data_IF_483518627808
#
_entry.id   IF_483518627808
#
_cell.length_a   1.000
_cell.length_b   1.000
_cell.length_c   1.000
_cell.angle_alpha   90.00
_cell.angle_beta   90.00
_cell.angle_gamma   90.00
#
_symmetry.space_group_name_H-M   'P 1'
#
loop_
_entity.id
_entity.type
_entity.pdbx_description
1 polymer ?
#
# COMPACT_ATOMS: atom_id res chain seq x y z
N UNK A 1 -0.69 26.27 -16.76
CA UNK A 1 -0.36 24.66 -17.20
C UNK A 1 -0.57 24.08 -16.24
N UNK A 2 -1.71 23.34 -15.74
CA UNK A 2 -2.24 22.35 -14.97
C UNK A 2 -1.71 21.00 -15.02
N UNK A 3 -1.17 20.64 -13.47
CA UNK A 3 -0.31 19.14 -13.18
C UNK A 3 -0.81 18.20 -14.27
N UNK A 4 -2.22 17.83 -14.74
CA UNK A 4 -2.97 17.04 -15.20
C UNK A 4 -2.34 16.93 -16.53
N UNK A 5 -2.39 18.81 -17.28
CA UNK A 5 -2.05 18.35 -18.81
C UNK A 5 -0.60 17.82 -19.02
N UNK A 6 0.28 17.88 -17.92
CA UNK A 6 1.63 17.49 -17.85
C UNK A 6 1.47 16.27 -18.05
N UNK A 7 1.22 15.57 -17.18
CA UNK A 7 0.76 14.13 -17.18
C UNK A 7 0.48 13.42 -18.42
N UNK A 8 -0.93 14.03 -19.11
CA UNK A 8 -1.09 13.23 -20.20
C UNK A 8 -0.35 13.35 -21.36
N UNK A 9 0.47 14.76 -21.23
CA UNK A 9 1.47 15.10 -22.47
C UNK A 9 2.71 13.84 -22.09
N UNK A 10 3.06 13.38 -20.96
CA UNK A 10 4.19 12.07 -20.38
C UNK A 10 3.52 11.05 -20.78
N UNK A 11 2.26 10.57 -20.53
CA UNK A 11 1.99 9.36 -21.06
C UNK A 11 2.13 8.98 -22.92
N UNK A 12 2.07 10.03 -23.34
CA UNK A 12 1.80 9.78 -25.19
C UNK A 12 3.62 10.28 -25.30
N UNK A 13 4.63 10.48 -24.69
CA UNK A 13 6.07 10.33 -24.70
C UNK A 13 6.16 9.20 -24.32
N UNK A 14 5.88 8.42 -23.07
CA UNK A 14 6.10 7.51 -22.92
C UNK A 14 5.86 6.17 -23.84
N UNK A 15 4.81 6.00 -24.35
CA UNK A 15 4.64 4.91 -24.85
C UNK A 15 5.19 5.31 -26.57
N UNK A 16 5.75 5.89 -26.70
CA UNK A 16 6.89 6.42 -27.88
C UNK A 16 8.10 5.76 -27.26
N UNK A 17 9.08 6.13 -26.50
CA UNK A 17 9.74 5.35 -25.64
C UNK A 17 9.72 3.97 -25.09
N UNK A 18 8.48 3.95 -25.08
CA UNK A 18 8.06 2.01 -24.70
C UNK A 18 8.13 1.40 -26.10
N UNK A 19 7.55 1.80 -27.35
CA UNK A 19 8.08 1.27 -28.78
C UNK A 19 9.20 1.22 -28.88
N UNK A 20 10.27 2.86 -28.50
CA UNK A 20 11.50 2.05 -29.16
C UNK A 20 12.09 1.44 -28.18
N UNK A 21 12.08 1.36 -26.65
CA UNK A 21 12.48 0.12 -26.11
C UNK A 21 12.14 -1.06 -26.68
N UNK A 22 10.82 -1.71 -26.86
CA UNK A 22 10.92 -2.81 -27.64
C UNK A 22 11.69 -3.27 -28.36
N UNK A 23 11.83 -2.08 -29.69
CA UNK A 23 12.61 -2.50 -31.01
C UNK A 23 13.95 -2.72 -30.66
N UNK A 24 14.66 -2.00 -29.36
CA UNK A 24 15.98 -2.00 -29.08
C UNK A 24 16.26 -3.59 -27.90
N UNK A 25 15.27 -3.78 -27.70
CA UNK A 25 15.49 -4.91 -26.91
C UNK A 25 15.03 -6.18 -27.61
N UNK A 26 14.52 -6.18 -28.73
CA UNK A 26 14.41 -7.07 -29.97
C UNK A 26 15.53 -6.87 -30.31
N UNK A 27 16.19 -6.44 -31.00
CA UNK A 27 17.87 -6.42 -31.30
C UNK A 27 18.64 -7.07 -30.61
N UNK A 28 18.59 -6.68 -29.31
CA UNK A 28 19.42 -7.12 -28.34
C UNK A 28 19.51 -8.76 -28.21
N UNK A 29 18.44 -9.02 -28.03
CA UNK A 29 17.93 -10.01 -27.93
C UNK A 29 18.61 -11.37 -28.38
N UNK A 30 19.32 -11.13 -29.46
CA UNK A 30 19.75 -12.23 -30.76
C UNK A 30 20.97 -12.51 -29.93
N UNK A 31 22.27 -11.62 -29.05
CA UNK A 31 23.29 -12.13 -28.79
C UNK A 31 23.37 -11.75 -26.75
N UNK A 32 22.13 -11.08 -26.91
CA UNK A 32 22.27 -10.30 -24.90
C UNK A 32 21.38 -10.78 -24.21
N UNK A 33 20.34 -11.72 -24.50
CA UNK A 33 19.16 -12.45 -23.13
C UNK A 33 19.40 -13.08 -22.49
N UNK A 34 20.81 -13.82 -21.99
CA UNK A 34 21.46 -13.60 -21.11
C UNK A 34 22.51 -13.20 -20.33
N UNK A 35 22.12 -11.52 -20.71
CA UNK A 35 22.50 -10.39 -19.88
C UNK A 35 22.17 -10.13 -19.25
N UNK A 36 22.33 -9.47 -17.52
CA UNK A 36 21.55 -9.07 -16.92
C UNK A 36 21.14 -7.58 -17.21
N UNK A 37 21.54 -6.49 -17.98
CA UNK A 37 21.06 -5.10 -17.90
C UNK A 37 19.81 -5.77 -19.32
N UNK A 38 19.71 -6.23 -20.04
CA UNK A 38 19.10 -6.86 -20.63
C UNK A 38 17.28 -7.22 -20.32
N UNK A 39 17.67 -8.04 -19.08
CA UNK A 39 16.59 -8.99 -18.64
C UNK A 39 15.67 -7.54 -17.77
N UNK A 40 16.93 -6.66 -17.40
CA UNK A 40 16.13 -5.64 -16.13
C UNK A 40 15.71 -3.97 -17.38
N UNK A 41 15.66 -4.60 -18.39
CA UNK A 41 15.28 -3.48 -19.59
C UNK A 41 13.70 -4.46 -20.03
N UNK A 42 14.13 -5.67 -19.90
CA UNK A 42 12.56 -6.65 -20.03
C UNK A 42 11.45 -5.98 -18.97
N UNK A 43 12.29 -6.02 -17.57
CA UNK A 43 11.95 -6.17 -16.36
C UNK A 43 11.04 -4.57 -16.32
N UNK A 44 11.43 -3.12 -17.12
CA UNK A 44 11.32 -1.88 -17.15
C UNK A 44 10.22 -2.07 -17.89
N UNK A 45 10.05 -2.82 -19.09
CA UNK A 45 8.64 -3.06 -20.21
C UNK A 45 8.09 -3.54 -19.60
N UNK A 46 7.57 -4.31 -18.92
CA UNK A 46 6.85 -5.42 -18.37
C UNK A 46 6.33 -4.21 -17.38
N UNK A 47 6.38 -3.91 -16.77
CA UNK A 47 5.97 -2.55 -15.40
C UNK A 47 5.38 -1.73 -16.37
N UNK A 48 5.66 -1.20 -17.38
CA UNK A 48 4.77 -0.03 -18.23
C UNK A 48 3.60 -0.78 -18.27
N UNK A 49 3.76 -2.30 -19.25
CA UNK A 49 2.92 -2.85 -19.45
C UNK A 49 1.57 -3.36 -18.64
N UNK A 50 2.58 -3.60 -17.00
CA UNK A 50 1.54 -4.16 -15.84
C UNK A 50 0.60 -2.59 -15.27
N UNK A 51 1.46 -1.33 -15.73
CA UNK A 51 0.89 -0.24 -15.63
C UNK A 51 -0.25 0.42 -16.05
N UNK A 52 -0.14 -0.06 -17.66
CA UNK A 52 -0.79 0.28 -18.93
C UNK A 52 -1.99 -0.76 -18.48
N UNK A 53 -2.17 -2.09 -17.80
CA UNK A 53 -2.95 -3.53 -17.67
C UNK A 53 -2.98 -4.11 -19.45
N UNK A 54 -1.94 -3.50 -20.04
CA UNK A 54 -2.08 -4.97 -21.22
C UNK A 54 -1.50 -6.19 -20.84
N UNK A 55 -2.27 -7.42 -20.15
CA UNK A 55 -1.65 -8.34 -19.65
C UNK A 55 -0.85 -9.48 -20.37
N UNK A 56 -1.24 -9.43 -21.99
CA UNK A 56 -0.70 -9.69 -22.78
C UNK A 56 1.24 -9.41 -22.81
N UNK A 57 1.22 -8.01 -23.25
CA UNK A 57 2.94 -7.89 -23.41
C UNK A 57 3.34 -7.73 -21.88
N UNK A 58 2.40 -7.26 -20.87
CA UNK A 58 3.69 -8.29 -19.33
C UNK A 58 3.57 -9.29 -19.28
N UNK A 59 3.19 -10.49 -20.02
CA UNK A 59 3.14 -12.32 -19.59
C UNK A 59 4.26 -11.94 -20.80
N UNK A 60 4.10 -11.68 -21.81
CA UNK A 60 5.47 -11.71 -22.88
C UNK A 60 6.46 -11.30 -22.36
N UNK A 61 6.48 -10.28 -21.46
CA UNK A 61 7.99 -9.50 -20.80
C UNK A 61 8.49 -10.16 -19.74
N UNK A 62 7.76 -10.30 -18.60
CA UNK A 62 7.46 -11.15 -17.73
C UNK A 62 8.33 -12.69 -17.74
N UNK A 63 7.68 -13.52 -19.00
CA UNK A 63 8.30 -14.45 -19.34
C UNK A 63 9.92 -14.45 -20.27
N UNK A 64 10.51 -13.56 -20.83
CA UNK A 64 12.17 -12.87 -21.08
C UNK A 64 12.88 -12.64 -19.66
N UNK A 65 12.17 -12.07 -18.70
CA UNK A 65 12.96 -12.17 -17.10
C UNK A 65 13.05 -13.32 -16.78
N UNK A 66 12.11 -14.65 -17.08
CA UNK A 66 11.93 -15.48 -16.59
C UNK A 66 12.84 -16.18 -17.00
N UNK A 67 12.78 -16.11 -18.44
CA UNK A 67 14.17 -17.15 -19.13
C UNK A 67 15.46 -17.00 -18.86
N UNK A 68 16.00 -15.37 -18.41
CA UNK A 68 17.04 -14.97 -18.01
C UNK A 68 17.23 -15.96 -16.37
N UNK A 69 16.02 -15.65 -15.63
CA UNK A 69 16.92 -16.26 -14.53
C UNK A 69 16.67 -17.85 -14.19
N UNK A 70 15.96 -18.12 -15.59
CA UNK A 70 16.36 -20.00 -15.66
C UNK A 70 18.01 -20.19 -16.28
N UNK A 71 18.09 -19.18 -16.89
CA UNK A 71 19.62 -19.11 -17.33
C UNK A 71 20.76 -18.95 -16.54
N UNK A 72 20.46 -18.23 -15.08
CA UNK A 72 21.34 -18.46 -14.33
C UNK A 72 21.46 -19.55 -13.58
N UNK A 73 20.52 -20.25 -13.68
CA UNK A 73 20.62 -21.23 -12.55
C UNK A 73 21.80 -21.98 -12.40
N UNK A 74 22.47 -22.50 -14.24
CA UNK A 74 23.74 -23.69 -14.18
C UNK A 74 24.86 -22.47 -13.19
N UNK A 75 25.00 -20.99 -14.01
CA UNK A 75 25.67 -20.08 -13.73
C UNK A 75 25.38 -18.87 -12.82
N UNK A 76 25.34 -18.23 -11.57
CA UNK A 76 24.63 -17.47 -10.92
C UNK A 76 25.53 -15.93 -11.60
N UNK A 77 24.79 -15.14 -11.74
CA UNK A 77 24.73 -13.96 -12.17
C UNK A 77 26.04 -13.37 -10.88
N UNK A 78 27.28 -12.73 -11.75
CA UNK A 78 27.99 -11.82 -11.13
C UNK A 78 27.41 -10.55 -10.58
N UNK A 79 26.86 -10.46 -11.08
CA UNK A 79 25.89 -9.05 -11.15
C UNK A 79 25.16 -8.58 -9.34
N UNK A 80 25.98 -8.08 -8.74
CA UNK A 80 25.29 -7.56 -7.63
C UNK A 80 24.06 -7.26 -7.04
N UNK A 81 23.29 -6.69 -8.19
CA UNK A 81 21.65 -6.44 -8.28
C UNK A 81 20.55 -7.93 -8.66
N UNK A 82 21.62 -9.43 -8.96
CA UNK A 82 20.54 -10.05 -9.68
C UNK A 82 19.38 -10.12 -8.84
N UNK A 83 19.56 -10.47 -7.30
CA UNK A 83 18.62 -11.16 -6.42
C UNK A 83 17.57 -9.82 -6.33
N UNK A 84 18.10 -8.56 -6.50
CA UNK A 84 17.13 -7.35 -5.89
C UNK A 84 16.42 -7.53 -8.05
N UNK A 85 16.95 -7.83 -8.71
CA UNK A 85 15.95 -7.92 -10.11
C UNK A 85 14.61 -9.17 -9.77
N UNK A 86 15.15 -10.35 -9.30
CA UNK A 86 14.55 -11.63 -9.27
C UNK A 86 13.70 -11.08 -8.06
N UNK A 87 13.67 -10.47 -7.49
CA UNK A 87 13.14 -10.18 -6.14
C UNK A 87 11.82 -9.33 -6.79
N UNK A 88 12.19 -8.21 -7.45
CA UNK A 88 10.98 -7.16 -7.82
C UNK A 88 10.35 -7.98 -8.76
N UNK A 89 10.65 -8.39 -9.47
CA UNK A 89 9.90 -9.36 -10.66
C UNK A 89 8.90 -10.11 -9.93
N UNK A 90 9.67 -11.14 -8.76
CA UNK A 90 8.19 -12.03 -8.26
C UNK A 90 7.13 -11.44 -7.58
N UNK A 91 7.70 -10.10 -7.02
CA UNK A 91 6.63 -9.35 -6.50
C UNK A 91 5.62 -8.80 -7.37
N UNK A 92 6.11 -8.26 -7.78
CA UNK A 92 5.35 -7.35 -9.18
C UNK A 92 4.65 -8.76 -9.66
N UNK A 93 5.05 -9.77 -10.70
CA UNK A 93 4.59 -10.96 -10.59
C UNK A 93 2.91 -11.38 -10.03
N UNK A 94 3.49 -12.14 -8.49
CA UNK A 94 2.55 -12.09 -7.57
C UNK A 94 1.50 -10.98 -7.52
N UNK A 95 1.66 -10.06 -7.57
CA UNK A 95 0.79 -8.98 -6.96
C UNK A 95 0.14 -8.66 -8.30
N UNK A 96 -0.02 -8.72 -9.51
CA UNK A 96 -0.42 -8.25 -10.62
C UNK A 96 -0.88 -9.43 -11.65
N UNK A 97 -0.69 -10.44 -11.79
CA UNK A 97 -0.96 -11.70 -12.38
C UNK A 97 -1.25 -12.75 -11.65
N UNK A 98 -1.54 -12.77 -10.47
CA UNK A 98 -2.17 -14.04 -9.59
C UNK A 98 -3.05 -13.45 -9.03
N UNK A 99 -4.10 -14.40 -9.30
CA UNK A 99 -6.04 -13.90 -8.21
C UNK A 99 -6.47 -13.27 -7.27
N UNK A 100 -5.36 -13.82 -6.22
CA UNK A 100 -5.23 -13.41 -4.85
C UNK A 100 -4.25 -13.18 -4.23
N UNK A 101 -4.59 -11.57 -3.41
CA UNK A 101 -3.60 -11.34 -2.31
C UNK A 101 -4.24 -12.06 -1.22
N UNK A 102 -4.02 -12.90 -0.45
CA UNK A 102 -4.51 -13.94 0.56
C UNK A 102 -3.32 -13.32 1.31
N UNK A 103 -3.45 -13.64 2.54
CA UNK A 103 -2.87 -13.61 3.94
C UNK A 103 -1.88 -14.37 3.90
N UNK A 104 -1.79 -15.49 2.88
CA UNK A 104 -0.89 -16.32 3.39
C UNK A 104 0.77 -16.32 1.86
N UNK A 105 -0.15 -15.65 0.53
CA UNK A 105 0.65 -14.94 -0.24
C UNK A 105 1.53 -13.56 0.66
N UNK A 106 0.72 -13.16 1.17
CA UNK A 106 1.66 -12.03 2.15
C UNK A 106 2.64 -12.44 2.52
N UNK A 107 2.65 -13.49 3.69
CA UNK A 107 3.35 -13.62 4.37
C UNK A 107 4.42 -14.44 4.01
N UNK A 108 4.60 -15.57 2.79
CA UNK A 108 4.99 -16.05 1.79
C UNK A 108 6.12 -14.86 0.89
N UNK A 109 5.61 -13.28 0.75
CA UNK A 109 5.97 -12.50 -0.03
C UNK A 109 7.20 -11.92 1.47
N UNK A 110 6.53 -11.66 2.65
CA UNK A 110 7.38 -11.01 3.21
C UNK A 110 8.52 -11.69 3.49
N UNK A 111 8.83 -13.49 3.79
CA UNK A 111 10.19 -14.30 4.35
C UNK A 111 10.89 -14.05 2.98
N UNK A 112 10.28 -14.00 1.50
CA UNK A 112 10.61 -14.05 0.47
C UNK A 112 11.77 -12.16 0.42
N UNK A 113 11.17 -11.41 1.08
CA UNK A 113 11.52 -10.37 0.90
C UNK A 113 12.86 -10.01 1.71
N UNK A 114 12.92 -10.66 3.17
CA UNK A 114 13.17 -10.90 4.18
C UNK A 114 14.48 -11.67 3.76
N UNK A 115 14.41 -12.45 2.88
CA UNK A 115 15.46 -13.58 2.66
C UNK A 115 16.75 -12.38 1.82
N UNK A 116 15.70 -11.60 0.50
CA UNK A 116 16.92 -11.09 -0.37
C UNK A 116 16.96 -9.58 0.24
N UNK A 117 16.35 -9.39 1.22
CA UNK A 117 16.98 -8.07 2.01
C UNK A 117 18.65 -8.54 2.94
N UNK A 118 18.36 -9.15 4.04
CA UNK A 118 19.29 -9.91 5.19
C UNK A 118 20.25 -10.96 4.61
N UNK A 119 19.72 -11.65 3.60
CA UNK A 119 20.87 -12.95 2.97
C UNK A 119 20.48 -14.26 4.17
N UNK A 120 19.61 -14.07 5.10
CA UNK A 120 19.05 -14.84 5.77
C UNK A 120 17.55 -15.08 5.90
N UNK A 121 17.85 -16.71 6.20
CA UNK A 121 16.23 -17.35 6.67
C UNK A 121 15.42 -16.46 7.66
N UNK A 122 14.14 -16.41 7.75
CA UNK A 122 13.28 -15.59 8.14
C UNK A 122 13.21 -16.32 9.88
N UNK A 123 13.26 -18.55 9.64
CA UNK A 123 13.36 -18.96 11.01
C UNK A 123 14.29 -19.27 11.21
N UNK A 124 15.92 -18.71 11.24
CA UNK A 124 16.86 -18.59 11.59
C UNK A 124 16.87 -16.96 12.61
N UNK A 125 16.20 -16.51 12.20
CA UNK A 125 15.88 -14.75 13.07
C UNK A 125 14.71 -15.16 14.68
N UNK A 126 13.42 -15.47 13.95
CA UNK A 126 12.69 -15.86 15.06
C UNK A 126 13.29 -17.18 15.65
N UNK A 127 12.45 -16.91 16.76
CA UNK A 127 12.42 -18.43 18.02
C UNK A 127 11.96 -19.71 17.26
N UNK A 128 12.20 -20.68 17.37
CA UNK A 128 12.53 -21.98 17.01
C UNK A 128 10.39 -22.68 16.84
N UNK A 129 10.13 -22.90 15.37
CA UNK A 129 8.59 -22.86 14.85
C UNK A 129 7.81 -21.86 15.03
N UNK A 130 8.58 -20.30 15.69
CA UNK A 130 7.20 -19.29 15.06
C UNK A 130 6.89 -18.97 13.87
N UNK A 131 8.02 -19.28 12.81
CA UNK A 131 7.59 -18.78 11.44
C UNK A 131 6.66 -19.88 11.20
N UNK A 132 6.94 -21.31 11.55
CA UNK A 132 5.88 -22.06 11.17
C UNK A 132 4.88 -22.36 11.69
N UNK A 133 4.76 -21.94 12.62
CA UNK A 133 3.26 -21.53 13.42
C UNK A 133 2.37 -20.50 12.57
N UNK A 134 3.41 -19.26 12.06
CA UNK A 134 2.21 -18.06 11.92
C UNK A 134 2.09 -18.59 10.15
N UNK A 135 2.88 -19.36 9.48
CA UNK A 135 1.88 -19.81 8.10
C UNK A 135 1.52 -21.16 8.09
N UNK A 136 1.10 -21.63 9.11
CA UNK A 136 0.19 -22.88 9.65
C UNK A 136 -1.20 -22.73 10.06
N UNK A 137 -1.13 -21.26 10.90
CA UNK A 137 -2.58 -21.10 11.88
C UNK A 137 -2.95 -20.12 11.16
N UNK A 138 -4.41 -20.16 11.19
CA UNK A 138 -5.52 -18.75 10.73
C UNK A 138 -5.04 -18.23 12.11
N UNK A 139 -5.05 -16.71 11.29
CA UNK A 139 -5.11 -15.75 11.99
C UNK A 139 -6.05 -15.84 12.62
N UNK A 140 -6.37 -14.79 14.06
CA UNK A 140 -7.30 -14.77 14.80
C UNK A 140 -7.10 -13.97 15.99
N UNK A 141 -7.98 -13.55 16.81
CA UNK A 141 -8.04 -12.38 18.23
C UNK A 141 -6.84 -13.46 18.99
N UNK A 142 -6.60 -14.52 19.73
CA UNK A 142 -5.72 -15.18 20.33
C UNK A 142 -4.31 -15.15 19.79
N UNK A 143 -4.25 -15.23 18.85
CA UNK A 143 -2.64 -15.16 18.55
C UNK A 143 -2.32 -13.69 17.74
N UNK A 144 -3.14 -12.54 17.37
CA UNK A 144 -2.93 -11.34 16.88
C UNK A 144 -1.55 -10.73 17.46
N UNK A 145 -1.32 -10.56 18.63
CA UNK A 145 -0.26 -10.36 18.93
C UNK A 145 0.64 -10.78 18.50
N UNK A 146 1.43 -11.83 18.54
CA UNK A 146 2.23 -12.43 17.64
C UNK A 146 2.55 -12.10 16.20
N UNK A 147 1.56 -12.56 15.65
CA UNK A 147 1.63 -11.66 14.07
C UNK A 147 2.20 -10.29 14.10
N UNK A 148 1.38 -9.72 14.77
CA UNK A 148 1.72 -8.46 14.64
C UNK A 148 3.51 -8.13 15.10
N UNK A 149 3.71 -8.97 16.09
CA UNK A 149 4.87 -8.46 16.47
C UNK A 149 5.93 -9.16 15.26
N UNK A 150 5.92 -10.35 14.82
CA UNK A 150 6.53 -11.07 13.52
C UNK A 150 6.62 -10.24 12.53
N UNK A 151 5.30 -9.31 12.18
CA UNK A 151 5.58 -8.55 10.84
C UNK A 151 6.11 -7.21 11.18
N UNK A 152 6.01 -6.99 12.25
CA UNK A 152 6.44 -5.50 13.05
C UNK A 152 8.61 -6.00 12.91
N UNK A 153 9.03 -6.83 13.37
CA UNK A 153 10.15 -7.18 13.26
C UNK A 153 10.54 -7.32 11.40
N UNK A 154 9.99 -8.14 11.01
CA UNK A 154 10.18 -8.08 9.37
C UNK A 154 10.61 -6.61 9.03
N UNK A 155 9.55 -6.17 8.97
CA UNK A 155 9.05 -4.84 8.73
C UNK A 155 10.58 -3.70 8.78
N UNK A 156 10.87 -3.62 10.72
CA UNK A 156 12.35 -3.24 10.96
C UNK A 156 13.54 -3.41 10.11
N UNK A 157 13.28 -4.56 10.39
CA UNK A 157 14.62 -4.98 9.65
C UNK A 157 14.80 -4.61 8.24
N UNK A 158 13.73 -5.09 7.06
CA UNK A 158 13.56 -4.66 5.84
C UNK A 158 13.65 -2.83 5.53
N UNK A 159 13.36 -2.24 6.71
CA UNK A 159 13.39 -0.82 6.37
C UNK A 159 15.34 -0.38 7.12
N UNK A 160 15.65 -1.45 7.83
CA UNK A 160 17.31 -1.15 7.95
C UNK A 160 17.74 -1.73 6.60
N UNK A 161 17.68 -2.49 5.80
CA UNK A 161 18.32 -3.18 5.08
C UNK A 161 18.17 -2.32 4.12
N UNK A 162 17.23 -1.87 3.62
CA UNK A 162 16.85 -0.40 2.50
C UNK A 162 17.45 0.88 2.78
N UNK A 163 17.57 1.21 3.71
CA UNK A 163 18.07 2.07 4.48
C UNK A 163 20.13 2.08 3.92
N UNK A 164 20.46 1.02 4.32
CA UNK A 164 21.57 1.14 4.37
C UNK A 164 21.86 0.81 2.55
N UNK A 165 21.45 -0.06 1.94
CA UNK A 165 21.06 -0.24 0.65
C UNK A 165 20.78 0.84 -0.18
N UNK A 166 20.03 2.07 -0.04
CA UNK A 166 19.89 3.15 -0.18
C UNK A 166 20.58 4.38 -0.14
N UNK A 167 21.97 4.33 0.91
CA UNK A 167 23.47 5.03 1.39
C UNK A 167 24.25 4.51 0.29
N UNK A 168 23.93 3.33 -0.46
CA UNK A 168 25.25 2.91 -1.18
C UNK A 168 24.70 3.56 -2.57
N UNK A 169 23.71 3.91 -3.05
CA UNK A 169 23.07 4.47 -4.50
C UNK A 169 23.91 5.81 -4.33
N UNK A 170 24.72 5.86 -5.29
CA UNK A 170 25.20 7.12 -5.35
C UNK A 170 24.77 8.34 -6.33
N UNK A 171 23.41 8.09 -7.28
CA UNK A 171 23.13 8.97 -8.82
C UNK A 171 22.15 9.16 -8.54
N UNK A 172 21.16 8.92 -7.32
CA UNK A 172 19.70 9.21 -7.15
C UNK A 172 19.22 9.59 -5.88
N UNK A 173 20.19 10.54 -5.16
CA UNK A 173 20.29 11.30 -3.93
C UNK A 173 19.35 12.46 -3.93
N UNK A 174 18.25 12.36 -4.62
CA UNK A 174 17.46 13.57 -4.64
C UNK A 174 16.63 13.78 -3.42
N UNK A 175 16.28 14.67 -2.90
CA UNK A 175 15.26 15.06 -1.66
C UNK A 175 13.92 14.68 -2.49
N UNK A 176 13.46 14.62 -3.66
CA UNK A 176 12.49 13.65 -3.72
C UNK A 176 12.39 12.75 -4.20
N UNK A 177 13.38 11.89 -4.05
CA UNK A 177 13.37 10.60 -4.48
C UNK A 177 13.48 10.35 -3.03
N UNK A 178 13.96 10.28 -2.04
CA UNK A 178 14.06 10.19 -0.61
C UNK A 178 12.60 10.29 -0.25
N UNK A 179 11.85 11.49 -0.40
CA UNK A 179 10.56 11.58 -0.06
C UNK A 179 9.32 10.77 -1.04
N UNK A 180 9.80 10.45 -2.22
CA UNK A 180 8.97 9.51 -2.49
C UNK A 180 8.52 8.03 -2.14
N UNK A 181 10.31 7.61 -1.91
CA UNK A 181 10.62 6.44 -1.33
C UNK A 181 9.93 6.18 0.27
N UNK A 182 9.91 7.24 0.85
CA UNK A 182 9.32 7.23 2.27
C UNK A 182 7.46 7.26 2.19
N UNK A 183 7.33 8.10 1.69
CA UNK A 183 5.72 8.05 1.11
C UNK A 183 5.52 6.39 0.77
N UNK A 184 6.10 6.13 -0.05
CA UNK A 184 5.81 4.44 -0.61
C UNK A 184 6.30 3.93 0.99
N UNK A 185 7.01 3.80 1.80
CA UNK A 185 6.92 2.75 2.60
C UNK A 185 5.54 2.82 3.61
N UNK A 186 5.58 4.22 3.88
CA UNK A 186 4.12 4.62 4.22
C UNK A 186 2.93 3.80 3.94
N UNK A 187 2.69 4.44 2.56
CA UNK A 187 1.41 3.24 1.87
C UNK A 187 1.83 1.63 2.40
N UNK A 188 2.95 1.23 1.83
CA UNK A 188 3.19 -0.22 1.94
C UNK A 188 2.90 -0.64 3.43
N UNK A 189 3.15 -0.05 4.87
CA UNK A 189 3.01 -0.29 5.29
C UNK A 189 1.52 0.03 6.02
N UNK A 190 0.82 0.58 6.01
CA UNK A 190 -0.55 0.87 6.19
C UNK A 190 -1.11 0.08 5.41
N UNK A 191 -0.92 -0.09 4.00
CA UNK A 191 -1.37 -1.22 3.17
C UNK A 191 -1.62 -2.35 4.00
N UNK A 192 -0.16 -2.70 4.38
CA UNK A 192 -0.12 -4.15 5.29
C UNK A 192 -1.06 -4.97 6.82
N UNK A 193 -0.80 -2.72 7.53
CA UNK A 193 -1.98 -3.31 8.28
C UNK A 193 -3.16 -3.31 8.07
N UNK A 194 -3.89 -2.25 6.58
CA UNK A 194 -5.29 -2.73 6.85
C UNK A 194 -5.59 -4.31 6.11
N UNK A 195 -4.49 -4.87 5.30
CA UNK A 195 -4.77 -6.76 4.83
C UNK A 195 -4.66 -7.50 6.11
N UNK A 196 -3.92 -7.01 7.16
CA UNK A 196 -3.93 -8.00 8.68
C UNK A 196 -5.27 -7.93 8.84
N UNK A 197 -5.75 -6.23 9.37
CA UNK A 197 -6.99 -6.26 9.90
C UNK A 197 -7.97 -6.76 9.63
N UNK A 198 -8.03 -6.89 8.31
CA UNK A 198 -9.62 -7.60 7.39
C UNK A 198 -9.66 -8.66 7.60
N UNK A 199 -8.46 -9.78 7.68
CA UNK A 199 -8.71 -11.18 8.72
C UNK A 199 -9.25 -11.30 9.61
N UNK A 200 -9.12 -10.79 11.02
CA UNK A 200 -9.54 -10.61 12.46
C UNK A 200 -10.72 -9.82 12.43
N UNK A 201 -11.69 -10.06 11.92
CA UNK A 201 -13.14 -9.38 12.18
C UNK A 201 -13.92 -8.60 13.52
N UNK A 202 -13.29 -9.44 14.78
CA UNK A 202 -13.22 -9.48 15.73
C UNK A 202 -12.46 -8.31 16.35
N UNK A 203 -11.43 -7.79 15.84
CA UNK A 203 -10.58 -6.46 15.81
C UNK A 203 -11.56 -5.21 15.70
N UNK A 204 -10.90 -4.35 16.76
CA UNK A 204 -11.55 -3.12 16.62
C UNK A 204 -11.49 -2.40 15.12
N UNK A 205 -13.06 -2.16 14.53
CA UNK A 205 -12.96 -1.41 13.04
C UNK A 205 -11.83 0.06 13.39
N UNK A 206 -12.12 0.42 14.39
CA UNK A 206 -11.22 1.63 14.94
C UNK A 206 -10.04 1.54 14.27
N UNK A 207 -9.54 0.60 14.41
CA UNK A 207 -7.44 0.42 13.78
C UNK A 207 -7.88 0.57 12.45
N UNK A 208 -8.34 -0.60 11.56
CA UNK A 208 -8.95 -0.41 10.72
C UNK A 208 -9.25 0.97 9.62
N UNK A 209 -9.96 1.60 10.79
CA UNK A 209 -10.57 2.84 10.10
C UNK A 209 -9.06 4.23 10.39
N UNK A 210 -8.46 3.78 11.57
CA UNK A 210 -7.20 4.59 11.32
C UNK A 210 -6.31 4.46 10.83
N UNK A 211 -6.04 3.09 9.81
CA UNK A 211 -5.22 2.53 8.90
C UNK A 211 -5.61 3.14 7.78
N UNK A 212 -6.92 3.22 7.23
CA UNK A 212 -7.54 3.52 5.88
C UNK A 212 -7.63 4.99 5.98
N UNK A 213 -7.70 5.78 7.35
CA UNK A 213 -7.20 6.77 7.21
C UNK A 213 -6.07 7.60 7.08
N UNK A 214 -5.01 6.98 7.35
CA UNK A 214 -3.72 7.22 7.10
C UNK A 214 -3.43 7.14 5.40
N UNK A 215 -3.66 6.07 5.04
CA UNK A 215 -3.67 5.96 3.44
C UNK A 215 -3.98 6.83 3.17
N UNK A 216 -5.40 7.20 3.08
CA UNK A 216 -6.01 8.91 2.49
C UNK A 216 -5.29 9.78 2.23
N UNK A 217 -4.37 10.21 3.75
CA UNK A 217 -3.85 11.55 4.37
C UNK A 217 -2.54 11.55 3.41
N UNK A 218 -2.05 10.43 3.19
CA UNK A 218 -1.03 10.17 2.44
C UNK A 218 -1.36 10.60 0.87
N UNK A 219 -1.76 10.57 0.22
CA UNK A 219 -2.31 10.83 -1.06
C UNK A 219 -2.48 12.79 -0.94
N UNK A 220 -2.67 13.00 0.00
CA UNK A 220 -2.50 14.53 -0.12
C UNK A 220 -0.94 15.53 -0.26
N UNK A 221 0.21 14.35 0.05
CA UNK A 221 1.81 14.90 -0.37
C UNK A 221 1.89 15.26 -1.48
N UNK A 222 2.40 16.61 -1.67
CA UNK A 222 3.75 16.61 -3.17
C UNK A 222 3.62 15.57 -3.93
N UNK A 223 4.36 14.83 -3.32
CA UNK A 223 5.04 13.35 -4.42
C UNK A 223 4.38 12.54 -4.68
N UNK A 224 2.68 12.66 -4.25
CA UNK A 224 1.68 11.30 -4.59
C UNK A 224 1.59 11.19 -6.19
N UNK A 225 1.50 12.27 -6.75
CA UNK A 225 1.40 12.04 -8.86
C UNK A 225 2.95 11.10 -8.70
N UNK A 226 3.79 10.60 -8.06
CA UNK A 226 5.02 10.34 -8.08
C UNK A 226 5.38 8.74 -7.81
N UNK A 227 4.14 8.75 -6.93
CA UNK A 227 4.04 7.07 -5.85
C UNK A 227 4.35 5.87 -6.71
N UNK A 228 4.98 4.78 -6.43
CA UNK A 228 4.64 3.98 -7.30
C UNK A 228 3.14 2.86 -7.39
N UNK A 229 3.24 2.11 -8.91
CA UNK A 229 2.55 1.10 -8.81
C UNK A 229 1.51 0.79 -8.01
N UNK A 230 2.37 -0.11 -6.72
CA UNK A 230 2.43 -0.61 -5.51
C UNK A 230 1.90 -0.35 -4.73
N UNK A 231 1.69 0.79 -4.73
CA UNK A 231 0.52 1.74 -3.81
C UNK A 231 -1.51 1.52 -4.27
N UNK A 232 -1.70 1.04 -5.48
CA UNK A 232 -2.78 1.20 -6.13
C UNK A 232 -3.45 0.42 -5.24
N UNK A 233 -3.24 -0.86 -5.18
CA UNK A 233 -4.40 -1.73 -4.17
C UNK A 233 -4.57 -1.42 -3.16
N UNK A 234 -3.85 -0.47 -1.88
CA UNK A 234 -3.67 -0.16 -1.04
C UNK A 234 -4.61 1.03 -0.72
N UNK A 235 -5.07 2.04 -1.79
CA UNK A 235 -5.60 3.25 -2.19
C UNK A 235 -6.34 2.75 -2.27
N UNK A 236 -7.18 1.97 -3.22
CA UNK A 236 -8.49 1.19 -3.45
C UNK A 236 -9.10 0.54 -2.36
N UNK A 237 -8.41 -0.28 -1.54
CA UNK A 237 -8.70 -0.66 -0.06
C UNK A 237 -9.20 0.09 0.63
N UNK A 238 -8.61 1.33 1.04
CA UNK A 238 -8.81 2.59 1.81
C UNK A 238 -10.29 3.20 0.99
N UNK A 239 -10.28 3.36 -0.11
CA UNK A 239 -11.97 3.83 -0.62
C UNK A 239 -12.65 2.74 -0.64
N UNK A 240 -12.49 2.18 -0.56
CA UNK A 240 -13.30 0.74 -0.45
C UNK A 240 -14.42 1.06 0.81
N UNK A 241 -13.31 0.98 1.85
CA UNK A 241 -13.27 0.67 3.46
C UNK A 241 -14.27 1.97 3.52
N UNK A 242 -13.84 3.76 3.00
CA UNK A 242 -14.76 4.88 3.46
C UNK A 242 -15.94 5.25 2.48
N UNK A 243 -15.78 4.52 1.26
CA UNK A 243 -16.98 3.89 0.69
C UNK A 243 -18.71 3.36 1.29
N UNK A 244 -17.78 2.21 1.98
CA UNK A 244 -18.87 1.58 2.76
C UNK A 244 -19.37 2.16 3.91
N UNK A 245 -18.44 2.60 4.64
CA UNK A 245 -19.02 3.84 6.03
C UNK A 245 -19.81 4.72 5.51
N UNK A 246 -19.74 5.59 4.33
CA UNK A 246 -20.55 6.56 3.62
C UNK A 246 -22.21 6.06 3.25
N UNK A 247 -21.82 4.74 3.14
CA UNK A 247 -23.17 3.76 2.48
C UNK A 247 -23.87 3.59 3.93
N UNK A 248 -23.25 3.29 5.23
CA UNK A 248 -23.96 2.91 6.31
C UNK A 248 -24.14 4.62 7.19
N UNK A 249 -23.65 5.60 6.52
CA UNK A 249 -24.08 6.86 7.09
C UNK A 249 -25.17 7.04 6.41
N UNK A 250 -25.47 7.11 4.65
CA UNK A 250 -27.02 7.27 4.21
C UNK A 250 -28.05 6.46 4.74
N UNK A 251 -28.28 4.77 5.14
CA UNK A 251 -28.76 4.44 5.75
C UNK A 251 -28.82 4.55 7.44
N UNK A 252 -28.38 5.30 7.67
CA UNK A 252 -28.36 6.09 9.27
C UNK A 252 -28.04 5.21 10.10
N UNK A 253 -27.08 4.25 9.78
CA UNK A 253 -26.57 3.43 10.73
C UNK A 253 -25.28 3.47 11.34
N UNK A 254 -24.72 5.03 10.95
CA UNK A 254 -23.34 5.45 11.27
C UNK A 254 -23.51 6.95 11.36
N UNK A 255 -23.16 7.47 11.92
CA UNK A 255 -22.71 9.53 12.21
C UNK A 255 -21.74 9.50 11.18
N UNK A 256 -22.06 10.63 10.45
CA UNK A 256 -21.65 11.26 9.92
C UNK A 256 -20.12 11.94 9.89
N UNK A 257 -19.80 12.44 11.17
CA UNK A 257 -18.46 12.87 12.11
C UNK A 257 -18.12 11.36 12.80
N UNK A 258 -16.91 11.28 12.33
CA UNK A 258 -16.31 10.28 13.58
C UNK A 258 -15.20 10.90 13.98
N UNK A 259 -14.39 10.40 14.93
CA UNK A 259 -13.57 10.92 16.29
C UNK A 259 -12.58 9.21 15.93
N UNK A 260 -11.05 9.19 15.75
CA UNK A 260 -10.12 8.54 16.09
C UNK A 260 -9.24 8.51 16.82
N UNK A 261 -9.16 7.96 17.82
CA UNK A 261 -8.03 8.53 18.39
C UNK A 261 -6.37 7.85 18.27
N UNK A 262 -5.27 8.60 17.45
CA UNK A 262 -4.06 8.17 17.42
C UNK A 262 -3.45 7.13 17.87
N UNK A 263 -2.19 6.30 17.60
CA UNK A 263 -1.52 5.79 18.35
C UNK A 263 -0.71 6.93 19.58
N UNK A 264 -0.84 7.76 19.12
CA UNK A 264 0.05 9.42 19.80
C UNK A 264 -0.46 10.11 20.83
N UNK A 265 -2.12 9.17 21.20
CA UNK A 265 -3.07 9.81 22.13
C UNK A 265 -3.58 11.25 21.66
N UNK A 266 -3.46 11.23 20.65
CA UNK A 266 -4.76 12.36 20.00
C UNK A 266 -5.63 12.25 19.44
N UNK A 267 -7.21 13.32 19.60
CA UNK A 267 -7.97 13.15 18.93
C UNK A 267 -8.47 13.87 18.02
N UNK A 268 -8.44 12.87 16.70
CA UNK A 268 -8.80 13.13 15.36
C UNK A 268 -10.20 13.33 14.72
N UNK A 269 -11.01 14.30 14.95
CA UNK A 269 -12.16 14.48 14.31
C UNK A 269 -12.11 14.70 12.46
N UNK A 270 -13.27 13.88 12.13
CA UNK A 270 -13.30 13.86 10.18
C UNK A 270 -14.66 13.92 10.02
N UNK A 271 -14.98 13.81 8.97
CA UNK A 271 -15.92 13.71 8.29
C UNK A 271 -15.78 12.77 6.87
N UNK A 272 -17.32 11.89 6.71
CA UNK A 272 -16.47 10.55 5.94
C UNK A 272 -16.77 10.86 4.51
N UNK A 273 -17.66 11.83 4.06
CA UNK A 273 -17.91 12.40 3.07
C UNK A 273 -16.73 13.49 2.50
N UNK A 274 -15.84 13.92 3.13
CA UNK A 274 -14.70 14.95 2.66
C UNK A 274 -13.82 13.75 2.49
N UNK A 275 -13.11 12.68 3.28
CA UNK A 275 -12.28 11.57 3.32
C UNK A 275 -12.34 10.80 1.87
N UNK A 276 -13.76 10.76 1.67
CA UNK A 276 -14.14 10.02 0.39
C UNK A 276 -13.97 10.71 -0.53
N UNK A 277 -14.16 12.35 -0.37
CA UNK A 277 -13.56 12.57 -1.88
C UNK A 277 -12.47 13.13 -1.98
N UNK A 278 -11.75 13.02 -0.72
CA UNK A 278 -9.63 12.80 -1.03
C UNK A 278 -9.51 11.49 -1.50
N UNK A 279 -9.91 10.12 -1.68
CA UNK A 279 -10.12 9.13 -2.30
C UNK A 279 -10.26 8.96 -3.62
N UNK A 280 -11.42 9.72 -3.34
CA UNK A 280 -11.86 9.81 -5.34
C UNK A 280 -10.90 10.39 -6.39
N UNK A 281 -10.48 11.67 -5.54
CA UNK A 281 -9.38 12.32 -6.50
C UNK A 281 -8.01 11.79 -6.46
N UNK A 282 -7.44 11.24 -5.62
CA UNK A 282 -6.09 10.21 -5.42
C UNK A 282 -6.86 8.95 -6.46
N UNK A 283 -8.08 8.43 -6.25
CA UNK A 283 -8.07 7.48 -7.77
C UNK A 283 -7.78 8.40 -8.93
N UNK A 284 -8.35 9.57 -9.05
CA UNK A 284 -8.08 10.31 -10.89
C UNK A 284 -6.66 10.76 -10.62
N UNK A 285 -6.05 10.97 -9.95
CA UNK A 285 -4.14 11.04 -10.03
C UNK A 285 -3.68 9.60 -10.98
N UNK A 286 -4.29 8.85 -9.32
CA UNK A 286 -3.69 7.49 -10.21
C UNK A 286 -3.91 7.00 -11.30
N UNK A 287 -5.32 7.17 -11.82
CA UNK A 287 -6.07 7.15 -13.13
C UNK A 287 -5.45 7.88 -14.24
N UNK A 288 -4.91 8.98 -13.87
CA UNK A 288 -3.60 10.23 -14.90
C UNK A 288 -2.70 9.23 -15.29
N UNK A 289 -2.23 8.62 -14.61
CA UNK A 289 -0.58 7.88 -14.63
C UNK A 289 -0.74 6.29 -14.91
N UNK A 290 -1.84 5.61 -14.75
CA UNK A 290 -1.69 4.20 -14.92
C UNK A 290 -3.06 3.59 -15.52
N UNK A 291 -3.12 3.95 -16.91
CA UNK A 291 -4.40 3.41 -17.68
C UNK A 291 -5.05 2.07 -17.01
N UNK A 292 -4.48 1.27 -15.97
CA UNK A 292 -5.28 0.00 -15.27
C UNK A 292 -6.24 0.84 -14.60
N UNK A 293 -5.72 1.39 -13.60
CA UNK A 293 -6.15 2.13 -12.69
C UNK A 293 -8.01 2.47 -13.48
N UNK A 294 -7.97 3.24 -14.13
CA UNK A 294 -9.44 3.90 -15.03
C UNK A 294 -10.21 2.89 -15.27
N UNK A 295 -9.16 1.87 -15.65
CA UNK A 295 -10.18 0.73 -16.59
C UNK A 295 -10.39 -0.54 -15.48
N UNK A 296 -9.63 -1.05 -14.10
CA UNK A 296 -10.20 -1.34 -13.39
C UNK A 296 -10.76 -1.20 -12.27
N UNK A 297 -11.06 0.05 -12.06
CA UNK A 297 -11.57 0.84 -10.81
C UNK A 297 -12.68 1.71 -10.92
N UNK A 298 -13.34 2.05 -12.57
CA UNK A 298 -14.19 2.91 -13.06
C UNK A 298 -15.80 2.68 -12.32
N UNK A 299 -15.79 1.76 -11.58
CA UNK A 299 -17.13 1.22 -11.30
C UNK A 299 -16.95 2.13 -9.66
N UNK A 300 -16.04 2.00 -9.10
CA UNK A 300 -15.84 2.29 -7.73
C UNK A 300 -16.02 3.66 -7.91
N UNK A 301 -14.67 4.26 -8.63
CA UNK A 301 -15.04 5.49 -9.02
C UNK A 301 -16.21 6.28 -9.39
N UNK A 302 -17.31 5.62 -10.14
CA UNK A 302 -18.72 6.27 -10.82
C UNK A 302 -19.38 5.83 -9.30
N UNK A 303 -19.20 5.29 -8.37
CA UNK A 303 -19.88 4.83 -7.45
C UNK A 303 -20.04 6.02 -6.34
N UNK A 304 -18.38 6.16 -5.88
CA UNK A 304 -18.16 7.20 -5.00
C UNK A 304 -18.79 8.55 -5.65
N UNK A 305 -18.46 9.08 -6.54
CA UNK A 305 -18.76 10.39 -7.12
C UNK A 305 -20.49 10.19 -7.02
N UNK A 306 -21.11 8.97 -7.62
CA UNK A 306 -22.21 9.08 -7.08
C UNK A 306 -22.92 9.47 -5.63
N UNK A 307 -22.52 9.02 -4.37
CA UNK A 307 -22.99 8.79 -3.40
C UNK A 307 -22.59 10.44 -2.88
N UNK A 308 -21.08 10.82 -3.47
CA UNK A 308 -20.64 12.25 -2.73
C UNK A 308 -21.68 13.17 -3.60
N UNK A 309 -22.43 13.01 -4.87
CA UNK A 309 -23.33 13.77 -5.69
C UNK A 309 -25.12 14.30 -4.43
N UNK A 310 -25.16 12.72 -4.35
CA UNK A 310 -26.77 12.53 -3.52
C UNK A 310 -26.48 13.11 -1.84
N UNK A 311 -25.18 13.57 -1.21
CA UNK A 311 -24.62 14.09 0.26
C UNK A 311 -24.61 15.42 -0.49
N UNK A 312 -24.14 16.16 -1.34
CA UNK A 312 -24.21 17.45 -1.50
C UNK A 312 -25.42 18.39 -1.66
N UNK A 313 -26.10 17.24 -2.31
CA UNK A 313 -27.57 17.86 -2.20
C UNK A 313 -28.28 17.80 -1.16
N UNK A 314 -28.35 17.03 -0.11
CA UNK A 314 -29.15 16.86 0.87
C UNK A 314 -28.55 18.30 1.08
N UNK A 315 -27.75 18.85 1.52
CA UNK A 315 -26.93 19.54 2.34
C UNK A 315 -27.48 21.03 2.00
N UNK A 316 -28.26 21.07 1.08
CA UNK A 316 -28.85 22.06 0.57
C UNK A 316 -30.79 22.51 0.81
N UNK A 317 -31.08 21.19 1.44
CA UNK A 317 -32.27 21.19 2.17
C UNK A 317 -32.38 22.31 3.34
N UNK A 318 -33.37 23.07 3.37
CA UNK A 318 -33.59 23.89 4.76
C UNK A 318 -34.05 23.03 5.20
N UNK A 319 -33.66 22.94 6.80
CA UNK A 319 -33.34 22.09 7.92
C UNK A 319 -35.03 21.84 8.32
N UNK A 320 -35.31 21.44 7.92
CA UNK A 320 -36.80 20.18 8.34
C UNK A 320 -36.81 20.23 9.65
N UNK A 321 -37.07 21.20 10.52
CA UNK A 321 -37.21 21.24 12.36
C UNK A 321 -38.20 20.24 12.62
N UNK A 322 -38.06 18.71 12.38
CA UNK A 322 -38.63 17.38 13.28
C UNK A 322 -37.71 17.38 14.02
N UNK A 323 -38.59 17.95 15.49
CA UNK A 323 -38.21 17.84 16.47
C UNK A 323 -38.42 16.57 17.06
N UNK A 324 -38.30 15.23 16.38
CA UNK A 324 -38.22 13.99 16.99
C UNK A 324 -36.87 14.14 18.18
N UNK A 325 -36.95 13.83 19.29
CA UNK A 325 -35.70 13.38 19.78
C UNK A 325 -35.06 12.08 19.83
N UNK A 326 -34.44 12.43 18.47
CA UNK A 326 -33.69 11.08 18.42
C UNK A 326 -32.35 11.05 19.30
N UNK A 327 -32.74 9.61 20.27
CA UNK A 327 -32.15 9.49 20.91
C UNK A 327 -31.12 7.85 19.97
N UNK A 328 -29.66 8.15 19.39
CA UNK A 328 -29.37 7.29 18.70
C UNK A 328 -29.65 5.93 19.61
N UNK A 329 -29.75 4.80 19.39
CA UNK A 329 -29.67 3.85 19.83
C UNK A 329 -28.12 3.92 20.23
N UNK A 330 -28.03 3.37 21.36
CA UNK A 330 -26.06 3.37 22.06
C UNK A 330 -26.03 1.92 21.35
N UNK A 331 -25.65 1.84 20.29
CA UNK A 331 -25.02 0.71 19.80
C UNK A 331 -23.57 0.77 20.75
N UNK A 332 -23.53 -0.44 21.94
CA UNK A 332 -22.10 -0.41 22.60
C UNK A 332 -21.28 -1.00 21.79
N UNK A 333 -20.16 -0.29 21.93
CA UNK A 333 -18.84 -0.50 21.22
C UNK A 333 -18.45 -1.94 21.90
N UNK A 334 -18.34 -2.81 20.97
CA UNK A 334 -18.28 -4.15 21.15
C UNK A 334 -17.11 -3.97 22.69
N UNK A 335 -17.24 -4.55 23.72
CA UNK A 335 -16.84 -4.95 24.95
C UNK A 335 -15.53 -5.49 24.51
N UNK A 336 -15.01 -6.37 23.36
CA UNK A 336 -13.74 -6.66 22.55
C UNK A 336 -13.14 -5.42 22.43
N UNK A 337 -13.29 -4.47 21.71
CA UNK A 337 -12.85 -3.33 21.30
C UNK A 337 -12.19 -2.39 22.25
N UNK A 338 -12.48 -2.08 23.33
CA UNK A 338 -12.21 -2.11 24.89
C UNK A 338 -10.80 -2.99 25.50
N UNK A 339 -11.20 -4.14 25.18
CA UNK A 339 -9.90 -5.36 26.00
C UNK A 339 -8.84 -5.11 25.01
N UNK A 340 -9.00 -5.08 23.71
CA UNK A 340 -8.09 -5.32 22.36
C UNK A 340 -6.98 -3.92 22.48
N UNK A 341 -8.06 -3.13 22.41
CA UNK A 341 -7.09 -0.95 22.51
C UNK A 341 -6.66 -1.27 23.87
N UNK A 342 -6.97 -1.52 24.82
CA UNK A 342 -5.94 -1.81 26.24
C UNK A 342 -4.74 -2.68 25.65
N UNK A 343 -4.77 -3.88 25.33
CA UNK A 343 -3.29 -4.25 25.11
C UNK A 343 -2.53 -3.78 23.95
N UNK A 344 -3.68 -2.91 23.28
CA UNK A 344 -2.17 -2.18 22.13
C UNK A 344 -1.91 -1.05 22.85
N UNK A 345 -2.40 -0.59 24.09
CA UNK A 345 -2.02 0.68 24.88
C UNK A 345 -1.34 0.32 25.79
N UNK A 346 -1.29 -0.94 26.03
CA UNK A 346 -0.02 -1.41 27.02
C UNK A 346 1.14 -1.66 26.04
N UNK A 347 0.82 -2.33 25.25
CA UNK A 347 2.00 -2.48 23.75
C UNK A 347 3.03 -1.54 23.67
N UNK A 348 1.98 -0.20 23.64
CA UNK A 348 2.57 0.80 22.84
C UNK A 348 3.70 1.71 23.81
N UNK A 349 3.16 1.41 25.48
CA UNK A 349 3.68 1.98 26.68
C UNK A 349 5.24 1.18 26.34
N UNK A 350 4.70 -0.20 26.41
CA UNK A 350 6.23 -0.81 26.83
C UNK A 350 7.21 -0.53 25.37
N UNK A 351 6.58 -0.62 24.20
CA UNK A 351 7.66 0.12 23.73
C UNK A 351 8.41 1.43 23.50
N UNK A 352 7.86 2.07 24.36
CA UNK A 352 8.52 3.95 24.57
C UNK A 352 9.34 3.82 25.73
N UNK A 353 9.53 2.33 26.50
CA UNK A 353 11.18 2.23 27.34
C UNK A 353 12.12 1.63 26.74
N UNK A 354 12.12 1.26 25.78
CA UNK A 354 13.30 0.62 25.09
C UNK A 354 13.97 2.31 24.07
N UNK A 355 15.07 2.53 24.09
CA UNK A 355 16.00 3.20 23.16
C UNK A 355 15.84 3.08 21.51
N UNK A 356 14.88 2.41 20.86
CA UNK A 356 14.66 2.12 20.06
C UNK A 356 13.52 3.32 19.37
N UNK A 357 13.93 4.64 19.15
CA UNK A 357 13.56 5.46 18.66
C UNK A 357 13.21 4.85 17.34
N UNK A 358 11.87 4.21 17.10
CA UNK A 358 11.19 3.55 15.82
C UNK A 358 11.78 4.51 14.56
N UNK A 359 12.37 3.67 13.63
CA UNK A 359 13.09 4.16 12.45
C UNK A 359 11.77 4.55 11.79
N UNK A 360 10.81 4.51 11.69
CA UNK A 360 9.41 5.20 11.13
C UNK A 360 8.97 6.32 11.78
N UNK A 361 9.23 6.86 13.09
CA UNK A 361 8.83 8.08 13.84
C UNK A 361 9.76 9.05 13.02
N UNK A 362 11.45 8.66 13.04
CA UNK A 362 12.08 9.25 12.46
C UNK A 362 12.49 9.12 10.67
N UNK A 363 11.38 8.58 9.91
CA UNK A 363 11.11 8.87 9.15
C UNK A 363 9.91 9.36 8.68
N UNK A 364 8.60 9.84 9.50
CA UNK A 364 7.37 10.62 9.62
C UNK A 364 7.51 11.65 8.64
N UNK A 365 6.92 11.94 7.60
CA UNK A 365 6.68 12.89 6.99
C UNK A 365 6.26 14.37 7.37
N UNK A 366 6.83 14.37 8.87
CA UNK A 366 6.51 15.10 10.01
C UNK A 366 5.12 14.34 10.45
N UNK A 367 4.99 14.74 11.82
CA UNK A 367 3.13 14.22 12.01
C UNK A 367 2.70 14.36 11.26
N UNK A 368 1.99 13.31 10.74
CA UNK A 368 0.86 13.24 9.49
C UNK A 368 -0.27 13.98 10.19
N UNK A 369 -0.47 13.78 11.24
CA UNK A 369 -1.70 15.04 12.65
C UNK A 369 -1.47 16.77 11.82
N UNK A 370 -0.62 16.73 11.16
CA UNK A 370 -0.62 18.18 10.51
C UNK A 370 -0.98 18.08 9.56
N UNK A 371 -1.27 17.19 9.26
CA UNK A 371 -1.99 17.55 7.41
C UNK A 371 -3.52 17.68 7.99
N UNK A 372 -3.66 17.99 9.24
CA UNK A 372 -5.37 18.03 9.55
C UNK A 372 -5.71 19.63 10.08
N UNK A 373 -4.76 20.07 10.20
CA UNK A 373 -4.51 21.18 11.06
C UNK A 373 -5.63 22.67 10.08
N UNK A 374 -5.78 22.38 8.54
CA UNK A 374 -6.41 23.59 7.58
C UNK A 374 -8.42 22.45 7.64
#
# INVERSE_FOLDING_TARGET
>A
MTMGSHLVADLNSVDFYARKAELEIALLSLDHSTEFYWAAACHYIYLHYVSDGDNYKAGYYLAKVNYYFNSQKEKPSPNKYFHLLEFHSSVVASRFNEEANTFQSLMKGMSSMFYHYSNRKIEDTLLPGTWEYCMNTKLCQQNYILFKQVSEFIFKNLAHFKLHTMKTLTDCHSEGFFKSQRLLALFVAEGYTILFMKQIPEISYSVLEEACLKVTLLTENEVFPFVLLAAIYIIVEAAQFHLEACKQIERGLKPRKATVFTSAGKVITFDYFSILEKDLRALHVLGQRYRRVSASHSDLMLEISQILERNNNVDMSPPVFSSSKFTPPLQSIPQQDEVLARQLEEQHNVSKSEDTESFLSDQSLGPWEELFKD
#
